data_IF_653872603939
#
_entry.id   IF_653872603939
#
_cell.length_a   1.000
_cell.length_b   1.000
_cell.length_c   1.000
_cell.angle_alpha   90.00
_cell.angle_beta   90.00
_cell.angle_gamma   90.00
#
_symmetry.space_group_name_H-M   'P 1'
#
loop_
_entity.id
_entity.type
_entity.pdbx_description
1 polymer ?
#
# COMPACT_ATOMS: atom_id res chain seq x y z
N UNK A 1 2.66 26.38 18.58
CA UNK A 1 2.56 24.70 18.39
C UNK A 1 2.47 24.60 17.20
N UNK A 2 2.02 25.61 16.21
CA UNK A 2 1.54 25.19 14.79
C UNK A 2 2.35 25.18 13.01
N UNK A 3 3.56 25.82 14.02
CA UNK A 3 4.69 25.94 12.67
C UNK A 3 5.31 24.02 12.76
N UNK A 4 5.14 23.59 13.60
CA UNK A 4 5.32 22.14 13.36
C UNK A 4 4.79 20.96 12.59
N UNK A 5 3.96 21.25 12.50
CA UNK A 5 3.40 19.96 11.22
C UNK A 5 3.37 20.86 9.87
N UNK A 6 4.08 21.50 9.36
CA UNK A 6 4.23 22.23 8.30
C UNK A 6 5.67 21.06 7.39
N UNK A 7 6.69 20.85 8.23
CA UNK A 7 7.89 20.17 8.23
C UNK A 7 7.62 18.57 7.63
N UNK A 8 6.38 18.02 8.09
CA UNK A 8 6.63 16.59 7.80
C UNK A 8 5.39 16.23 6.92
N UNK A 9 4.78 17.13 6.17
CA UNK A 9 4.09 17.33 5.14
C UNK A 9 4.43 17.69 3.53
N UNK A 10 5.68 17.63 3.69
CA UNK A 10 6.38 18.64 2.11
C UNK A 10 6.35 17.58 1.45
N UNK A 11 6.32 16.03 1.43
CA UNK A 11 6.50 15.38 0.29
C UNK A 11 4.88 14.77 -0.16
N UNK A 12 3.84 15.05 0.70
CA UNK A 12 2.14 14.62 0.59
C UNK A 12 1.65 15.22 -0.08
N UNK A 13 1.65 16.37 -0.21
CA UNK A 13 1.04 17.82 -0.53
C UNK A 13 1.82 18.80 -1.70
N UNK A 14 0.87 19.13 -2.73
CA UNK A 14 1.66 19.88 -3.79
C UNK A 14 1.75 20.83 -3.43
N UNK A 15 2.97 22.10 -3.99
CA UNK A 15 2.91 23.55 -3.70
C UNK A 15 1.89 24.80 -3.79
N UNK A 16 0.71 23.95 -4.45
CA UNK A 16 -0.29 24.88 -5.03
C UNK A 16 -1.70 25.21 -3.49
N UNK A 17 -1.23 23.89 -3.42
CA UNK A 17 -2.12 22.91 -1.77
C UNK A 17 -1.94 23.79 -0.88
N UNK A 18 -0.05 23.51 -0.38
CA UNK A 18 0.42 24.36 0.65
C UNK A 18 -0.44 26.33 0.48
N UNK A 19 -0.13 26.30 -0.55
CA UNK A 19 -0.35 27.88 -0.92
C UNK A 19 -1.75 28.13 -0.47
N UNK A 20 -2.85 27.54 -0.76
CA UNK A 20 -4.28 27.45 -0.82
C UNK A 20 -4.45 27.01 1.03
N UNK A 21 -3.87 26.35 1.99
CA UNK A 21 -3.65 26.34 3.07
C UNK A 21 -3.11 27.53 4.03
N UNK A 22 -2.22 28.46 3.15
CA UNK A 22 -2.04 29.34 4.28
C UNK A 22 -2.75 30.60 4.45
N UNK A 23 -3.10 30.42 2.98
CA UNK A 23 -4.24 31.62 2.63
C UNK A 23 -5.62 31.33 3.41
N UNK A 24 -5.89 29.85 3.64
CA UNK A 24 -7.32 29.74 4.75
C UNK A 24 -6.93 30.30 6.01
N UNK A 25 -5.33 29.87 6.58
CA UNK A 25 -4.99 30.18 7.66
C UNK A 25 -5.26 31.41 8.17
N UNK A 26 -4.84 32.03 7.29
CA UNK A 26 -4.72 33.84 7.40
C UNK A 26 -5.94 34.21 7.26
N UNK A 27 -7.15 33.80 6.75
CA UNK A 27 -8.28 34.62 6.67
C UNK A 27 -9.01 33.98 7.81
N UNK A 28 -8.73 33.19 8.79
CA UNK A 28 -9.43 32.31 9.91
C UNK A 28 -8.80 33.21 10.74
N UNK A 29 -7.41 33.45 10.92
CA UNK A 29 -6.32 33.96 11.51
C UNK A 29 -7.52 36.10 12.23
N UNK A 30 -7.80 36.43 10.85
CA UNK A 30 -8.59 37.27 10.31
C UNK A 30 -9.57 37.95 10.73
N UNK A 31 -10.31 36.26 10.66
CA UNK A 31 -11.86 36.34 10.92
C UNK A 31 -12.00 36.37 12.77
N UNK A 32 -11.04 35.75 13.47
CA UNK A 32 -10.89 35.44 14.63
C UNK A 32 -10.70 36.82 15.53
N UNK A 33 -9.88 37.57 15.05
CA UNK A 33 -9.01 38.82 15.38
C UNK A 33 -10.68 40.07 14.97
N UNK A 34 -11.43 39.77 14.28
CA UNK A 34 -12.68 40.28 14.41
C UNK A 34 -13.79 40.06 15.45
N UNK A 35 -13.94 38.88 15.93
CA UNK A 35 -14.91 37.99 16.40
C UNK A 35 -15.39 39.14 17.39
N UNK A 36 -15.03 39.54 18.52
CA UNK A 36 -15.29 41.14 19.32
C UNK A 36 -16.08 42.39 18.40
N UNK A 37 -16.12 41.95 17.26
CA UNK A 37 -17.03 43.11 16.38
C UNK A 37 -18.32 42.68 16.07
N UNK A 38 -19.80 43.68 16.12
CA UNK A 38 -20.89 43.55 15.83
C UNK A 38 -21.36 42.23 15.49
N UNK A 39 -20.65 42.11 14.50
CA UNK A 39 -21.37 40.36 13.62
C UNK A 39 -20.12 40.02 13.17
N UNK A 40 -18.98 40.05 14.23
CA UNK A 40 -17.57 39.23 14.05
C UNK A 40 -17.57 37.42 14.15
N UNK A 41 -18.53 37.35 15.06
CA UNK A 41 -19.18 36.20 16.20
C UNK A 41 -19.69 35.32 14.76
N UNK A 42 -20.60 36.35 13.91
CA UNK A 42 -21.46 35.43 13.42
C UNK A 42 -20.60 34.95 12.14
N UNK A 43 -20.04 35.94 11.41
CA UNK A 43 -19.36 35.85 10.29
C UNK A 43 -18.27 34.89 10.45
N UNK A 44 -17.42 34.52 11.32
CA UNK A 44 -16.68 33.64 11.72
C UNK A 44 -17.27 32.74 12.07
N UNK A 45 -18.19 32.02 13.22
CA UNK A 45 -19.06 31.10 13.10
C UNK A 45 -19.93 30.42 11.63
N UNK A 46 -20.39 31.44 10.83
CA UNK A 46 -20.46 31.19 9.31
C UNK A 46 -19.04 30.24 8.22
N UNK A 47 -18.10 31.03 8.58
CA UNK A 47 -16.87 30.32 7.99
C UNK A 47 -16.81 29.02 8.33
N UNK A 48 -16.38 28.57 9.56
CA UNK A 48 -16.12 27.75 10.57
C UNK A 48 -16.98 26.36 10.34
N UNK A 49 -18.47 26.58 10.22
CA UNK A 49 -19.78 25.86 9.68
C UNK A 49 -19.46 25.16 8.30
N UNK A 50 -18.96 26.30 7.26
CA UNK A 50 -19.07 26.05 5.43
C UNK A 50 -17.46 25.20 5.48
N UNK A 51 -16.59 25.63 6.24
CA UNK A 51 -15.09 24.89 5.61
C UNK A 51 -15.27 23.39 6.69
N UNK A 52 -15.95 23.27 7.68
CA UNK A 52 -16.71 21.85 8.40
C UNK A 52 -17.19 21.20 7.32
N UNK A 53 -17.94 21.52 6.85
CA UNK A 53 -19.06 20.79 6.11
C UNK A 53 -18.38 20.65 4.46
N UNK A 54 -17.32 21.62 3.93
CA UNK A 54 -16.28 21.14 2.86
C UNK A 54 -15.47 19.92 3.19
N UNK A 55 -15.01 20.22 4.35
CA UNK A 55 -13.93 19.12 4.74
C UNK A 55 -14.61 17.76 5.20
N UNK A 56 -15.87 17.97 6.11
CA UNK A 56 -16.41 16.80 6.32
C UNK A 56 -16.81 15.93 5.47
N UNK A 57 -17.83 16.55 4.35
CA UNK A 57 -18.33 16.04 2.79
C UNK A 57 -17.29 15.87 2.13
N UNK A 58 -15.59 16.30 2.16
CA UNK A 58 -14.50 15.31 1.02
C UNK A 58 -14.25 14.36 2.01
N UNK A 59 -14.55 13.85 3.12
CA UNK A 59 -14.10 12.75 3.51
C UNK A 59 -15.39 11.61 2.99
N UNK A 60 -15.45 10.68 2.57
CA UNK A 60 -16.36 10.17 1.96
C UNK A 60 -16.93 9.03 3.51
N UNK A 61 -17.78 9.22 4.17
CA UNK A 61 -18.53 9.08 5.59
C UNK A 61 -18.75 7.61 5.06
N UNK A 62 -19.31 6.92 3.38
CA UNK A 62 -19.85 6.27 3.05
C UNK A 62 -19.36 6.09 2.07
N UNK A 63 -18.76 4.81 2.00
CA UNK A 63 -18.17 4.03 0.84
C UNK A 63 -19.03 2.91 0.96
N UNK A 64 -19.76 3.16 -0.39
CA UNK A 64 -21.25 2.05 -0.42
C UNK A 64 -20.17 0.67 -1.50
N UNK A 65 -20.51 -0.60 -1.04
CA UNK A 65 -19.52 -1.46 -1.79
C UNK A 65 -18.26 -1.47 -2.21
N UNK A 66 -17.40 -2.64 -2.43
CA UNK A 66 -16.23 -3.13 -2.76
C UNK A 66 -16.10 -2.83 -4.22
N UNK A 67 -16.81 -2.82 -4.72
CA UNK A 67 -17.15 -2.85 -6.70
C UNK A 67 -16.02 -2.21 -6.93
N UNK A 68 -15.11 -1.19 -6.39
CA UNK A 68 -13.75 -0.08 -7.28
C UNK A 68 -13.09 -1.39 -7.05
N UNK A 69 -12.33 -2.02 -6.01
CA UNK A 69 -11.56 -3.57 -5.49
C UNK A 69 -12.07 -4.22 -6.39
N UNK A 70 -12.96 -4.98 -7.01
CA UNK A 70 -13.28 -6.37 -7.27
C UNK A 70 -13.75 -6.18 -8.55
N UNK A 71 -13.69 -4.78 -8.85
CA UNK A 71 -13.46 -4.87 -10.70
C UNK A 71 -12.22 -3.89 -11.24
N UNK A 72 -11.20 -4.39 -10.42
CA UNK A 72 -9.80 -4.24 -10.71
C UNK A 72 -9.53 -5.71 -11.56
N UNK A 73 -9.35 -5.19 -13.19
CA UNK A 73 -8.88 -6.29 -13.86
C UNK A 73 -7.88 -7.49 -13.18
N UNK A 74 -7.32 -7.06 -12.74
CA UNK A 74 -6.09 -7.84 -12.12
C UNK A 74 -6.62 -8.63 -10.87
N UNK A 75 -7.66 -8.46 -9.93
CA UNK A 75 -8.74 -9.14 -9.06
C UNK A 75 -9.35 -9.76 -9.46
N UNK A 76 -10.29 -9.68 -11.07
CA UNK A 76 -10.83 -10.66 -11.35
C UNK A 76 -9.87 -12.10 -12.17
N UNK A 77 -8.93 -11.53 -12.12
CA UNK A 77 -8.10 -12.59 -13.32
C UNK A 77 -7.45 -13.40 -11.78
N UNK A 78 -7.11 -12.91 -10.34
CA UNK A 78 -6.39 -13.48 -9.45
C UNK A 78 -7.79 -14.53 -8.85
N UNK A 79 -8.82 -13.69 -9.46
CA UNK A 79 -10.35 -14.53 -8.51
C UNK A 79 -10.24 -15.60 -9.36
N UNK A 80 -10.26 -15.66 -10.46
CA UNK A 80 -10.43 -16.39 -11.77
C UNK A 80 -9.68 -18.16 -11.49
N UNK A 81 -8.33 -17.71 -11.65
CA UNK A 81 -6.97 -18.39 -11.51
C UNK A 81 -7.66 -18.99 -9.98
N UNK A 82 -7.41 -18.51 -8.90
CA UNK A 82 -7.31 -19.35 -7.80
C UNK A 82 -8.69 -20.03 -7.31
N UNK A 83 -9.69 -19.97 -7.85
CA UNK A 83 -10.81 -20.43 -8.09
C UNK A 83 -11.06 -21.86 -8.64
N UNK A 84 -10.02 -22.01 -9.74
CA UNK A 84 -9.63 -22.81 -10.65
C UNK A 84 -8.58 -23.72 -10.09
N UNK A 85 -8.15 -23.16 -9.47
CA UNK A 85 -6.15 -23.88 -9.24
C UNK A 85 -5.65 -23.02 -7.77
N UNK A 86 -6.29 -23.25 -6.66
CA UNK A 86 -6.00 -22.82 -5.19
C UNK A 86 -4.68 -22.97 -5.14
N UNK A 87 -3.54 -21.81 -4.48
CA UNK A 87 -2.25 -21.89 -4.59
C UNK A 87 -1.93 -20.47 -3.26
N UNK A 88 -0.68 -20.93 -3.09
CA UNK A 88 0.10 -19.31 -2.25
C UNK A 88 0.66 -18.60 -3.50
N UNK A 89 0.51 -17.28 -2.96
CA UNK A 89 0.51 -16.28 -4.28
C UNK A 89 1.58 -15.17 -3.57
N UNK A 90 2.37 -14.71 -4.31
CA UNK A 90 3.49 -13.54 -3.92
C UNK A 90 3.44 -12.61 -4.85
N UNK A 91 3.75 -11.33 -4.68
CA UNK A 91 3.70 -9.88 -5.34
C UNK A 91 4.74 -9.29 -5.13
N UNK A 92 5.05 -8.46 -6.49
CA UNK A 92 6.49 -7.90 -6.42
C UNK A 92 6.09 -6.91 -5.71
N UNK A 93 4.63 -5.72 -5.37
CA UNK A 93 4.70 -4.64 -4.55
C UNK A 93 3.93 -4.74 -3.67
N UNK A 94 4.44 -4.11 -2.36
CA UNK A 94 3.61 -4.36 -0.97
C UNK A 94 2.50 -3.65 -1.28
N UNK A 95 2.17 -2.39 -1.93
CA UNK A 95 1.18 -1.49 -1.82
C UNK A 95 0.05 -2.68 -2.50
N UNK A 96 0.15 -3.24 -3.45
CA UNK A 96 -0.63 -4.53 -3.94
C UNK A 96 -0.95 -5.73 -3.46
N UNK A 97 0.17 -5.98 -2.52
CA UNK A 97 0.56 -7.49 -1.73
C UNK A 97 -0.65 -8.26 -1.06
N UNK A 98 -2.10 -7.08 -0.46
CA UNK A 98 -3.21 -7.82 -0.04
C UNK A 98 -4.22 -7.83 -1.24
N UNK A 99 -4.15 -7.68 -2.53
CA UNK A 99 -5.17 -8.02 -3.16
C UNK A 99 -5.66 -9.75 -3.78
N UNK A 100 -4.34 -10.35 -3.49
CA UNK A 100 -5.15 -11.69 -3.71
C UNK A 100 -5.53 -12.14 -2.18
N UNK A 101 -5.42 -11.80 -1.38
CA UNK A 101 -6.00 -12.25 0.23
C UNK A 101 -8.15 -11.53 -0.24
N UNK A 102 -8.43 -10.54 -0.90
CA UNK A 102 -9.19 -9.88 -1.46
C UNK A 102 -10.59 -10.90 -1.81
N UNK A 103 -9.98 -11.95 -2.51
CA UNK A 103 -10.42 -13.18 -3.24
C UNK A 103 -10.17 -14.48 -2.36
N UNK A 104 -9.54 -14.61 -0.91
CA UNK A 104 -9.76 -15.50 -0.70
C UNK A 104 -8.50 -16.30 -0.74
N UNK A 105 -7.51 -15.75 -1.56
CA UNK A 105 -6.32 -16.68 -1.84
C UNK A 105 -4.99 -16.18 -1.08
N UNK A 106 -4.36 -16.92 -0.44
CA UNK A 106 -3.03 -16.99 0.78
C UNK A 106 -2.15 -16.53 0.11
N UNK A 107 -1.31 -15.38 0.59
CA UNK A 107 -0.19 -14.45 -0.11
C UNK A 107 0.83 -14.41 0.78
N UNK A 108 1.86 -14.63 0.47
CA UNK A 108 3.16 -14.95 1.14
C UNK A 108 3.15 -13.52 1.53
N UNK A 109 3.81 -12.50 1.03
CA UNK A 109 3.83 -11.28 1.50
C UNK A 109 2.54 -9.89 1.91
N UNK A 110 1.38 -10.88 2.16
CA UNK A 110 0.99 -9.85 2.40
C UNK A 110 1.16 -9.52 3.53
N UNK A 111 0.42 -7.94 4.14
CA UNK A 111 0.59 -7.24 5.44
C UNK A 111 0.59 -7.93 6.43
N UNK A 112 1.55 -8.35 7.68
CA UNK A 112 1.22 -8.88 8.63
C UNK A 112 1.64 -7.92 9.89
N UNK A 113 1.02 -8.08 10.93
CA UNK A 113 0.91 -7.71 12.54
C UNK A 113 2.02 -7.87 13.05
N UNK A 114 2.38 -9.59 13.00
CA UNK A 114 3.43 -10.40 13.18
C UNK A 114 4.49 -11.67 12.51
N UNK A 115 5.49 -11.17 12.61
CA UNK A 115 6.29 -12.05 11.52
C UNK A 115 5.99 -13.42 11.51
N UNK A 116 5.62 -13.77 10.42
CA UNK A 116 6.01 -15.65 9.93
C UNK A 116 7.25 -15.87 9.93
N UNK A 117 7.85 -16.58 11.46
CA UNK A 117 9.14 -16.69 11.68
C UNK A 117 9.35 -17.64 11.06
N UNK A 118 8.54 -18.77 10.67
CA UNK A 118 8.57 -20.17 9.83
C UNK A 118 9.17 -19.96 8.51
N UNK A 119 8.21 -18.82 7.73
CA UNK A 119 8.24 -17.81 6.69
C UNK A 119 9.74 -17.66 6.41
N UNK A 120 10.54 -16.67 7.22
CA UNK A 120 11.99 -16.35 7.61
C UNK A 120 12.69 -17.19 7.54
N UNK A 121 12.69 -18.58 8.08
CA UNK A 121 13.71 -19.39 8.70
C UNK A 121 13.64 -20.46 7.58
N UNK A 122 12.06 -20.67 6.36
CA UNK A 122 12.44 -21.30 5.30
C UNK A 122 13.27 -20.42 3.97
N UNK A 123 13.59 -19.00 4.72
CA UNK A 123 14.11 -18.43 3.39
C UNK A 123 15.49 -18.69 3.57
N UNK A 124 15.81 -18.87 5.20
CA UNK A 124 17.31 -19.07 4.97
C UNK A 124 17.74 -17.55 6.02
N UNK A 125 16.88 -16.70 6.24
CA UNK A 125 17.00 -15.40 6.58
C UNK A 125 16.77 -15.11 8.45
N UNK A 126 17.05 -16.43 9.55
CA UNK A 126 16.48 -16.38 10.48
C UNK A 126 17.49 -15.81 11.51
N UNK A 127 18.65 -15.51 10.97
CA UNK A 127 19.78 -14.77 11.26
C UNK A 127 19.43 -13.00 11.13
N UNK A 128 18.55 -12.70 10.29
CA UNK A 128 18.11 -11.24 9.60
C UNK A 128 16.93 -10.37 10.85
N UNK A 129 16.61 -11.27 11.63
CA UNK A 129 15.61 -10.50 12.85
C UNK A 129 15.51 -8.91 12.85
N UNK A 130 16.57 -8.10 12.71
CA UNK A 130 16.51 -6.90 12.48
C UNK A 130 15.80 -6.45 11.54
N UNK A 131 15.49 -7.09 10.07
CA UNK A 131 14.30 -6.78 9.32
C UNK A 131 13.30 -7.12 9.35
N UNK A 132 13.11 -7.97 9.61
CA UNK A 132 11.42 -8.68 9.42
C UNK A 132 10.54 -8.65 10.86
N UNK A 133 11.74 -8.94 11.91
CA UNK A 133 10.87 -8.76 13.44
C UNK A 133 10.32 -7.42 13.70
N UNK A 134 8.92 -7.06 13.17
CA UNK A 134 8.30 -5.86 13.29
C UNK A 134 7.09 -6.00 12.17
N UNK A 135 6.11 -4.79 12.02
CA UNK A 135 5.60 -4.41 11.41
C UNK A 135 6.04 -4.13 10.30
N UNK A 136 5.69 -4.77 8.68
CA UNK A 136 6.80 -4.71 8.23
C UNK A 136 5.85 -4.76 6.16
N UNK A 137 6.30 -4.51 5.86
CA UNK A 137 5.56 -3.60 4.41
C UNK A 137 6.93 -4.80 3.24
N UNK A 138 6.19 -6.09 2.80
CA UNK A 138 7.38 -6.51 2.03
C UNK A 138 7.22 -6.62 0.33
N UNK A 139 8.11 -6.05 -0.17
CA UNK A 139 8.02 -6.23 -1.64
C UNK A 139 8.75 -6.76 -1.96
N UNK A 140 8.71 -7.80 -3.38
CA UNK A 140 9.09 -8.91 -3.56
C UNK A 140 10.15 -9.14 -4.85
N UNK A 141 11.32 -9.22 -5.13
CA UNK A 141 12.17 -8.90 -6.31
C UNK A 141 12.40 -10.36 -6.39
N UNK A 142 12.22 -11.06 -7.53
CA UNK A 142 12.97 -12.15 -8.34
C UNK A 142 14.25 -11.88 -8.40
N UNK A 143 15.32 -13.06 -8.14
CA UNK A 143 16.99 -12.64 -8.10
C UNK A 143 17.52 -13.74 -7.66
N UNK A 144 18.81 -14.35 -8.33
CA UNK A 144 19.40 -15.60 -8.29
C UNK A 144 19.85 -15.97 -6.76
N UNK A 145 19.72 -14.49 -5.59
CA UNK A 145 19.90 -15.14 -4.31
C UNK A 145 19.26 -14.30 -3.44
N UNK A 146 19.17 -15.20 -2.08
CA UNK A 146 18.11 -14.67 -1.32
C UNK A 146 18.56 -13.62 -0.14
N UNK A 147 18.43 -12.31 -0.33
CA UNK A 147 18.95 -11.63 0.70
C UNK A 147 17.58 -10.49 0.89
N UNK A 148 17.78 -9.32 2.40
CA UNK A 148 16.33 -8.13 2.62
C UNK A 148 17.58 -6.70 2.30
N UNK A 149 16.69 -6.04 1.54
CA UNK A 149 17.34 -4.59 2.09
C UNK A 149 16.07 -3.74 2.84
N UNK A 150 16.39 -2.59 3.19
CA UNK A 150 15.69 -1.86 3.34
C UNK A 150 15.30 -0.96 2.42
N UNK A 151 14.19 -0.88 1.76
CA UNK A 151 13.52 -0.25 0.89
C UNK A 151 13.47 1.80 1.93
N UNK A 152 12.89 1.68 3.03
CA UNK A 152 13.26 3.18 3.99
C UNK A 152 13.49 2.57 5.45
N UNK A 153 13.50 3.47 6.07
CA UNK A 153 14.47 3.09 7.30
C UNK A 153 13.04 3.07 8.69
N UNK A 154 12.04 2.52 8.01
CA UNK A 154 10.68 2.22 9.04
C UNK A 154 10.49 1.07 8.98
N UNK A 155 9.23 0.82 7.73
CA UNK A 155 8.67 -0.83 8.10
C UNK A 155 8.70 -1.11 6.24
N UNK A 156 9.47 -0.48 5.53
CA UNK A 156 9.49 -1.52 3.74
C UNK A 156 10.41 -1.97 3.70
N UNK A 157 10.38 -3.18 3.46
CA UNK A 157 11.62 -4.07 2.88
C UNK A 157 11.02 -4.49 1.68
N UNK A 158 12.32 -4.66 0.76
CA UNK A 158 12.80 -5.59 -0.90
C UNK A 158 13.35 -7.24 -0.33
N UNK A 159 12.73 -8.13 -0.46
CA UNK A 159 13.43 -9.23 -0.42
C UNK A 159 13.45 -9.72 -1.90
N UNK A 160 14.88 -10.17 -2.07
CA UNK A 160 15.27 -10.79 -3.12
C UNK A 160 15.19 -12.54 -3.20
N UNK A 161 14.46 -12.95 -3.91
CA UNK A 161 14.27 -14.45 -3.51
C UNK A 161 14.39 -14.94 -4.83
N UNK A 162 15.12 -16.64 -5.11
CA UNK A 162 15.40 -17.07 -5.92
C UNK A 162 13.65 -17.58 -6.60
N UNK A 163 13.44 -18.01 -7.86
CA UNK A 163 12.16 -19.34 -7.86
C UNK A 163 12.16 -19.97 -7.05
N UNK A 164 12.88 -20.94 -7.26
CA UNK A 164 13.22 -22.39 -6.79
C UNK A 164 12.73 -22.02 -5.00
N UNK A 165 13.39 -20.94 -4.86
CA UNK A 165 13.46 -21.08 -3.43
C UNK A 165 11.77 -20.48 -2.90
N UNK A 166 11.01 -19.92 -4.07
CA UNK A 166 9.49 -19.68 -3.89
C UNK A 166 8.83 -21.04 -4.16
N UNK A 167 9.31 -21.44 -4.99
CA UNK A 167 8.68 -22.89 -5.25
C UNK A 167 9.07 -23.83 -3.78
N UNK A 168 10.03 -23.99 -3.11
CA UNK A 168 10.48 -24.94 -1.77
C UNK A 168 9.46 -24.07 -0.43
N UNK A 169 9.31 -23.15 -0.63
CA UNK A 169 7.79 -22.50 0.46
C UNK A 169 6.93 -22.52 0.09
N UNK A 170 6.32 -23.09 -1.19
CA UNK A 170 5.37 -23.44 -1.64
C UNK A 170 4.61 -22.48 -2.07
N UNK A 171 5.12 -21.38 -2.36
CA UNK A 171 4.52 -20.37 -3.46
C UNK A 171 4.41 -21.36 -5.03
N UNK A 172 3.22 -20.46 -5.78
CA UNK A 172 2.22 -21.55 -6.92
C UNK A 172 2.24 -20.49 -7.83
N UNK A 173 1.77 -18.76 -7.36
CA UNK A 173 1.32 -17.65 -8.26
C UNK A 173 3.00 -16.52 -7.61
N UNK A 174 2.93 -16.19 -9.02
CA UNK A 174 3.85 -14.57 -8.65
C UNK A 174 3.34 -13.34 -9.41
N UNK A 175 2.51 -12.48 -9.07
CA UNK A 175 2.79 -11.11 -9.47
C UNK A 175 3.78 -10.51 -9.88
N UNK A 176 4.02 -9.82 -10.81
CA UNK A 176 5.08 -8.83 -10.65
C UNK A 176 5.15 -8.31 -12.31
N UNK A 177 5.82 -7.00 -11.98
CA UNK A 177 6.47 -6.26 -13.16
C UNK A 177 7.48 -6.64 -14.02
N UNK A 178 8.50 -7.77 -13.22
CA UNK A 178 9.35 -8.11 -14.02
C UNK A 178 9.24 -9.04 -15.43
N UNK A 179 9.95 -8.81 -16.35
CA UNK A 179 9.58 -10.29 -17.35
C UNK A 179 10.46 -11.59 -16.78
N UNK A 180 9.42 -12.45 -16.49
CA UNK A 180 9.74 -13.76 -16.17
C UNK A 180 10.00 -14.70 -17.32
N UNK A 181 9.74 -14.86 -18.75
CA UNK A 181 10.18 -15.39 -19.55
C UNK A 181 11.58 -16.06 -20.22
N UNK A 182 12.59 -15.62 -19.69
CA UNK A 182 13.59 -16.43 -19.97
C UNK A 182 13.73 -17.80 -18.51
N UNK A 183 12.71 -17.45 -17.47
CA UNK A 183 13.03 -18.90 -16.46
C UNK A 183 11.95 -20.07 -17.02
N UNK A 184 12.46 -20.99 -17.48
CA UNK A 184 11.94 -21.98 -17.79
C UNK A 184 10.95 -23.11 -16.65
N UNK A 185 11.50 -22.60 -15.51
CA UNK A 185 10.49 -22.92 -14.17
C UNK A 185 9.39 -22.05 -13.79
N UNK A 186 8.53 -21.30 -14.88
CA UNK A 186 7.56 -20.42 -14.77
C UNK A 186 6.84 -20.57 -15.81
N UNK A 187 5.68 -20.07 -16.01
CA UNK A 187 4.60 -20.31 -17.09
C UNK A 187 3.56 -18.98 -16.66
N UNK A 188 3.77 -18.31 -17.72
CA UNK A 188 2.78 -16.77 -18.08
C UNK A 188 1.36 -16.79 -18.20
N UNK A 189 0.68 -17.08 -17.76
CA UNK A 189 -0.77 -17.62 -17.53
C UNK A 189 -1.59 -16.00 -18.39
N UNK A 190 -1.49 -14.35 -17.62
CA UNK A 190 -2.17 -13.60 -18.43
C UNK A 190 -1.45 -12.88 -17.58
N UNK A 191 -2.05 -11.10 -17.75
CA UNK A 191 -1.40 -9.69 -17.06
C UNK A 191 -2.49 -9.30 -17.16
N UNK A 192 -2.43 -7.96 -16.48
CA UNK A 192 -3.13 -6.58 -16.78
C UNK A 192 -2.65 -5.68 -16.47
N UNK A 193 -2.76 -4.45 -16.75
CA UNK A 193 -2.05 -3.37 -16.71
C UNK A 193 -0.74 -3.66 -17.19
N UNK A 194 0.75 -3.06 -16.07
CA UNK A 194 1.97 -3.67 -16.25
C UNK A 194 2.53 -4.53 -15.36
N UNK A 195 1.44 -5.66 -15.06
CA UNK A 195 1.81 -6.95 -14.44
C UNK A 195 1.60 -8.19 -14.64
N UNK A 196 2.19 -9.02 -14.86
CA UNK A 196 2.18 -10.13 -15.45
C UNK A 196 1.84 -11.10 -14.14
N UNK A 197 1.04 -12.45 -14.36
CA UNK A 197 0.68 -13.45 -13.43
C UNK A 197 1.47 -14.54 -14.02
N UNK A 198 2.33 -15.30 -13.19
CA UNK A 198 2.81 -16.84 -13.72
C UNK A 198 2.72 -17.41 -12.83
N UNK A 199 2.92 -18.36 -13.27
CA UNK A 199 2.55 -19.92 -12.60
C UNK A 199 3.66 -20.84 -12.20
N UNK A 200 4.20 -20.93 -11.05
CA UNK A 200 5.84 -21.53 -11.16
C UNK A 200 4.80 -23.21 -11.41
N UNK A 201 5.86 -23.95 -11.91
CA UNK A 201 6.21 -25.54 -12.44
C UNK A 201 6.27 -26.31 -11.63
#
# INVERSE_FOLDING_TARGET
ATLFSFAGLTGLIDDSMKMLIVVIDIIIIWMLSNVGEKNGCYWFTTAMVILSVIGGGMVQPISSGLNTIYDLQLVQQIEKINNSDKGMWVVDSSAIANLPTIVGAKTMNATETYPDIKLWTDLGLENQEKYWNRYLHTSVLIDDVTYVEMLNDIDQILLHVPIEKLKDIGVKYIITTQDLSEYQSVQRLTGANTRNIYKIL
#
